data_IF_009973184273
#
_entry.id   IF_009973184273
#
_cell.length_a   1.000
_cell.length_b   1.000
_cell.length_c   1.000
_cell.angle_alpha   90.00
_cell.angle_beta   90.00
_cell.angle_gamma   90.00
#
_symmetry.space_group_name_H-M   'P 1'
#
loop_
_entity.id
_entity.type
_entity.pdbx_description
1 polymer ?
#
# COMPACT_ATOMS: atom_id res chain seq x y z
N UNK A 1 -1.73 -10.23 13.83
CA UNK A 1 -2.74 -9.82 13.12
C UNK A 1 -2.80 -10.78 12.18
N UNK A 2 -3.74 -11.75 12.80
CA UNK A 2 -4.82 -12.67 12.00
C UNK A 2 -5.72 -12.59 10.86
N UNK A 3 -5.30 -11.73 10.29
CA UNK A 3 -6.67 -11.80 8.63
C UNK A 3 -6.89 -13.01 7.84
N UNK A 4 -8.18 -13.06 7.78
CA UNK A 4 -8.46 -14.29 6.92
C UNK A 4 -7.75 -14.59 5.81
N UNK A 5 -6.81 -15.53 6.21
CA UNK A 5 -5.59 -16.35 4.95
C UNK A 5 -7.07 -16.64 4.07
N UNK A 6 -7.13 -15.95 2.80
CA UNK A 6 -7.84 -16.31 1.57
C UNK A 6 -6.66 -18.16 0.85
N UNK A 7 -7.97 -19.08 1.05
CA UNK A 7 -7.59 -20.16 1.11
C UNK A 7 -8.02 -20.71 -0.79
N UNK A 8 -7.00 -20.93 -1.50
CA UNK A 8 -7.52 -21.35 -3.06
C UNK A 8 -8.12 -22.27 -2.67
N UNK A 9 -8.15 -23.75 -1.91
CA UNK A 9 -8.97 -24.75 -1.72
C UNK A 9 -9.63 -24.75 -1.45
N UNK A 10 -10.29 -23.22 -0.70
CA UNK A 10 -11.60 -22.87 0.16
C UNK A 10 -12.29 -21.49 0.01
N UNK A 11 -12.46 -21.90 -1.28
CA UNK A 11 -13.07 -19.86 -1.86
C UNK A 11 -14.32 -19.64 -1.47
N UNK A 12 -14.44 -18.22 -0.90
CA UNK A 12 -15.40 -18.07 -0.15
C UNK A 12 -16.85 -17.71 -1.35
N UNK A 13 -18.15 -17.98 -0.49
CA UNK A 13 -19.34 -17.97 -1.24
C UNK A 13 -19.18 -17.15 -2.48
N UNK A 14 -19.02 -15.75 -2.08
CA UNK A 14 -18.57 -14.76 -3.73
C UNK A 14 -18.16 -15.16 -4.94
N UNK A 15 -17.15 -15.73 -4.54
CA UNK A 15 -16.41 -16.18 -5.59
C UNK A 15 -17.05 -17.11 -6.67
N UNK A 16 -18.16 -17.49 -6.36
CA UNK A 16 -18.97 -18.58 -7.21
C UNK A 16 -19.99 -17.41 -7.81
N UNK A 17 -20.24 -16.25 -7.27
CA UNK A 17 -20.82 -15.19 -8.26
C UNK A 17 -19.78 -14.30 -9.50
N UNK A 18 -18.64 -14.47 -9.24
CA UNK A 18 -17.82 -13.95 -10.28
C UNK A 18 -17.75 -14.83 -12.03
N UNK A 19 -17.29 -13.81 -12.77
CA UNK A 19 -17.37 -14.43 -14.13
C UNK A 19 -16.05 -15.22 -14.13
N UNK A 20 -15.88 -16.18 -15.13
CA UNK A 20 -14.90 -16.98 -15.36
C UNK A 20 -13.87 -16.22 -15.71
N UNK A 21 -13.56 -15.01 -15.69
CA UNK A 21 -11.88 -14.78 -16.28
C UNK A 21 -11.48 -13.98 -14.47
N UNK A 22 -12.85 -13.16 -13.82
CA UNK A 22 -12.64 -12.75 -12.46
C UNK A 22 -11.96 -14.16 -11.20
N UNK A 23 -12.56 -14.91 -12.05
CA UNK A 23 -12.80 -16.36 -11.03
C UNK A 23 -10.83 -16.78 -10.89
N UNK A 24 -10.80 -16.80 -12.49
CA UNK A 24 -9.16 -17.12 -12.46
C UNK A 24 -7.92 -16.46 -11.91
N UNK A 25 -8.43 -14.68 -12.24
CA UNK A 25 -7.91 -13.90 -11.56
C UNK A 25 -7.43 -14.05 -10.26
N UNK A 26 -9.08 -14.13 -9.53
CA UNK A 26 -8.90 -14.52 -8.01
C UNK A 26 -7.78 -15.53 -7.48
N UNK A 27 -8.22 -16.61 -8.53
CA UNK A 27 -7.21 -18.37 -7.87
C UNK A 27 -6.21 -17.66 -8.34
N UNK A 28 -5.70 -17.31 -9.54
CA UNK A 28 -4.40 -16.70 -9.58
C UNK A 28 -3.64 -15.69 -8.42
N UNK A 29 -4.09 -14.96 -7.91
CA UNK A 29 -4.16 -13.99 -7.37
C UNK A 29 -3.96 -14.91 -5.23
N UNK A 30 -4.93 -15.44 -5.35
CA UNK A 30 -4.75 -16.12 -3.95
C UNK A 30 -3.40 -17.04 -3.79
N UNK A 31 -3.34 -18.14 -5.13
CA UNK A 31 -2.12 -18.83 -4.83
C UNK A 31 -0.64 -18.35 -4.67
N UNK A 32 -0.68 -16.96 -5.21
CA UNK A 32 0.55 -16.16 -4.99
C UNK A 32 0.43 -16.09 -3.87
N UNK A 33 -0.26 -15.53 -2.79
CA UNK A 33 -0.36 -14.94 -1.95
C UNK A 33 -0.40 -16.27 -0.72
N UNK A 34 -0.69 -17.34 -1.36
CA UNK A 34 -0.51 -18.20 -0.37
C UNK A 34 0.62 -19.00 -0.45
N UNK A 35 1.45 -18.96 -1.45
CA UNK A 35 2.90 -19.11 -1.89
C UNK A 35 3.87 -18.52 -1.51
N UNK A 36 3.05 -16.78 -1.06
CA UNK A 36 4.22 -16.24 -0.48
C UNK A 36 4.10 -16.29 1.48
N UNK A 37 3.16 -16.62 2.05
CA UNK A 37 3.10 -16.99 3.23
C UNK A 37 3.82 -18.45 3.49
N UNK A 38 3.59 -19.19 2.67
CA UNK A 38 4.54 -20.20 2.70
C UNK A 38 6.01 -19.95 2.86
N UNK A 39 6.55 -19.19 1.96
CA UNK A 39 7.74 -19.21 1.82
C UNK A 39 8.04 -17.86 2.78
N UNK A 40 7.34 -17.32 3.21
CA UNK A 40 7.82 -16.06 4.69
C UNK A 40 8.01 -17.15 5.78
N UNK A 41 7.42 -18.19 5.87
CA UNK A 41 7.14 -19.19 7.03
C UNK A 41 8.24 -20.42 7.22
N UNK A 42 8.89 -20.38 5.79
CA UNK A 42 9.60 -21.19 5.74
C UNK A 42 11.69 -21.11 5.28
N UNK A 43 11.41 -20.00 5.29
CA UNK A 43 13.12 -19.19 4.94
C UNK A 43 13.26 -17.72 5.28
N UNK A 44 14.36 -17.40 5.93
CA UNK A 44 14.58 -16.10 6.56
C UNK A 44 14.40 -14.85 5.53
N UNK A 45 13.45 -14.04 5.75
CA UNK A 45 13.66 -12.59 4.90
C UNK A 45 14.80 -12.10 4.08
N UNK A 46 14.74 -11.96 2.71
CA UNK A 46 15.73 -11.66 1.76
C UNK A 46 16.83 -10.25 2.43
N UNK A 47 17.91 -10.54 2.36
CA UNK A 47 18.79 -9.19 3.16
C UNK A 47 19.26 -8.65 1.76
N UNK A 48 19.35 -7.58 1.48
CA UNK A 48 20.07 -6.59 0.47
C UNK A 48 21.17 -6.37 0.70
N UNK A 49 21.87 -5.71 0.17
CA UNK A 49 23.40 -5.76 0.43
C UNK A 49 23.09 -4.19 1.02
N UNK A 50 24.41 -4.39 2.63
CA UNK A 50 24.05 -3.21 3.83
C UNK A 50 24.51 -1.93 3.38
N UNK A 51 25.19 -1.90 2.06
CA UNK A 51 25.15 0.05 2.26
C UNK A 51 24.78 0.11 0.86
N UNK A 52 24.17 0.75 0.69
CA UNK A 52 23.52 1.14 -0.27
C UNK A 52 22.66 3.10 -0.17
N UNK A 53 22.49 4.30 -0.86
CA UNK A 53 21.72 4.94 -0.49
C UNK A 53 20.55 5.05 -1.29
N UNK A 54 19.51 5.34 -1.09
CA UNK A 54 18.50 5.49 -1.97
C UNK A 54 18.06 6.86 -1.91
N UNK A 55 17.68 7.30 -3.13
CA UNK A 55 17.11 8.84 -3.66
C UNK A 55 16.17 8.86 -4.26
N UNK A 56 15.29 9.57 -4.45
CA UNK A 56 13.98 10.18 -4.79
C UNK A 56 14.12 10.60 -6.04
N UNK A 57 13.71 10.98 -7.10
CA UNK A 57 13.82 11.60 -8.57
C UNK A 57 12.40 11.91 -8.94
N UNK A 58 12.01 12.65 -8.88
CA UNK A 58 10.70 13.63 -9.01
C UNK A 58 10.66 15.39 -9.27
N UNK A 59 9.78 16.14 -8.99
CA UNK A 59 10.00 17.71 -9.37
C UNK A 59 10.14 18.33 -8.47
N UNK A 60 10.38 17.91 -7.24
CA UNK A 60 11.35 18.60 -5.93
C UNK A 60 12.64 17.67 -6.09
N UNK A 61 13.39 17.82 -6.75
CA UNK A 61 14.67 17.01 -6.60
C UNK A 61 15.39 18.63 -7.18
N UNK A 62 16.63 18.32 -6.40
CA UNK A 62 17.89 20.04 -6.63
C UNK A 62 18.27 19.21 -8.38
N UNK A 63 18.83 20.07 -8.36
CA UNK A 63 19.84 19.95 -9.84
C UNK A 63 20.86 19.58 -9.20
N UNK A 64 22.22 20.18 -8.24
CA UNK A 64 22.78 19.37 -7.47
C UNK A 64 22.91 18.06 -7.34
N UNK A 65 21.72 17.82 -6.65
CA UNK A 65 21.62 16.23 -6.91
C UNK A 65 21.41 14.85 -7.82
N UNK A 66 20.67 15.79 -8.97
CA UNK A 66 20.86 15.15 -10.18
C UNK A 66 22.49 15.40 -11.05
N UNK A 67 22.98 16.43 -11.15
CA UNK A 67 24.56 16.32 -11.65
C UNK A 67 25.54 15.72 -10.65
N UNK A 68 25.14 15.31 -9.59
CA UNK A 68 25.92 14.36 -8.49
C UNK A 68 26.09 13.33 -8.90
N UNK A 69 24.32 12.79 -9.30
CA UNK A 69 24.31 11.07 -9.97
C UNK A 69 24.69 11.15 -11.49
N UNK A 70 24.54 12.40 -12.39
CA UNK A 70 25.36 12.75 -13.35
C UNK A 70 26.57 12.09 -13.69
N UNK A 71 27.54 12.69 -12.56
CA UNK A 71 28.88 12.73 -12.00
C UNK A 71 28.75 11.31 -12.00
N UNK A 72 28.48 10.53 -11.21
CA UNK A 72 28.84 9.07 -10.71
C UNK A 72 28.07 8.02 -11.74
N UNK A 73 26.88 8.35 -12.54
CA UNK A 73 27.21 8.01 -13.66
C UNK A 73 27.86 7.62 -14.53
N UNK A 74 28.53 8.24 -15.05
CA UNK A 74 29.80 8.37 -15.91
C UNK A 74 30.67 7.69 -15.62
N UNK A 75 30.84 7.21 -14.32
CA UNK A 75 31.94 6.13 -13.93
C UNK A 75 31.49 4.77 -13.51
N UNK A 76 30.09 4.72 -13.24
CA UNK A 76 29.08 3.47 -13.17
C UNK A 76 28.57 2.87 -14.64
N UNK A 77 29.25 1.21 -14.13
CA UNK A 77 29.08 0.61 -15.87
C UNK A 77 28.11 -0.70 -15.62
N UNK A 78 28.10 -0.58 -14.47
CA UNK A 78 27.07 -1.60 -14.50
C UNK A 78 25.55 -1.12 -13.91
N UNK A 79 24.75 -1.61 -14.16
CA UNK A 79 23.13 -0.81 -13.83
C UNK A 79 22.39 -1.95 -13.82
N UNK A 80 21.26 -2.12 -12.59
CA UNK A 80 20.34 -2.86 -12.28
C UNK A 80 18.87 -2.25 -12.47
N UNK A 81 18.16 -3.07 -13.49
CA UNK A 81 17.08 -1.95 -13.97
C UNK A 81 15.63 -2.73 -13.03
N UNK A 82 14.62 -1.99 -12.59
CA UNK A 82 13.28 -2.98 -12.52
C UNK A 82 11.84 -1.79 -12.72
N UNK A 83 11.23 -1.77 -12.84
CA UNK A 83 9.88 -1.40 -13.14
C UNK A 83 8.60 -1.68 -12.31
N UNK A 84 7.96 -0.53 -11.91
CA UNK A 84 6.74 -1.09 -11.24
C UNK A 84 4.84 -0.28 -11.86
N UNK A 85 4.49 -0.96 -12.45
CA UNK A 85 3.34 -0.29 -13.59
C UNK A 85 2.11 -0.05 -12.59
N UNK A 86 1.01 0.54 -12.82
CA UNK A 86 -0.19 0.47 -12.14
C UNK A 86 -1.09 1.07 -13.50
N UNK A 87 -2.36 0.18 -13.48
CA UNK A 87 -3.29 -0.15 -14.35
C UNK A 87 -4.17 1.38 -13.82
N UNK A 88 -4.64 2.11 -14.49
CA UNK A 88 -5.25 3.55 -14.80
C UNK A 88 -6.44 3.30 -15.70
N UNK A 89 -7.50 3.39 -15.34
CA UNK A 89 -8.43 3.41 -16.16
C UNK A 89 -8.60 1.92 -17.55
N UNK A 90 -8.07 0.87 -16.79
CA UNK A 90 -8.08 -0.14 -17.84
C UNK A 90 -6.60 -0.07 -18.46
N UNK A 91 -5.68 1.31 -18.04
CA UNK A 91 -4.57 1.15 -18.84
C UNK A 91 -3.23 1.04 -18.20
N UNK A 92 -2.41 0.11 -18.23
CA UNK A 92 -1.30 0.11 -17.42
C UNK A 92 -0.08 1.38 -17.51
N UNK A 93 -0.03 1.84 -16.73
CA UNK A 93 0.76 3.23 -16.85
C UNK A 93 2.40 2.92 -15.86
N UNK A 94 3.44 3.31 -17.07
CA UNK A 94 4.78 2.86 -15.87
C UNK A 94 4.63 4.34 -14.38
N UNK A 95 5.20 3.97 -13.24
CA UNK A 95 4.83 4.26 -12.47
C UNK A 95 6.02 4.82 -11.40
N UNK A 96 7.05 3.74 -11.45
CA UNK A 96 7.86 3.81 -10.62
C UNK A 96 9.48 3.11 -11.63
N UNK A 97 10.89 3.94 -11.83
CA UNK A 97 12.04 3.15 -12.55
C UNK A 97 12.57 2.91 -10.97
N UNK A 98 13.65 1.83 -11.17
CA UNK A 98 14.39 1.82 -9.56
C UNK A 98 15.28 1.26 -10.69
N UNK A 99 16.23 2.50 -10.44
CA UNK A 99 17.76 1.53 -10.88
C UNK A 99 18.85 2.29 -9.63
N UNK A 100 19.95 0.76 -9.77
CA UNK A 100 20.76 0.27 -9.16
C UNK A 100 22.20 0.80 -9.69
N UNK A 101 22.90 1.77 -9.13
CA UNK A 101 24.02 2.29 -9.89
C UNK A 101 25.50 1.46 -8.86
N UNK A 102 25.42 0.06 -9.39
CA UNK A 102 26.48 -1.15 -8.94
C UNK A 102 27.92 -0.46 -8.88
N UNK A 103 28.41 0.63 -7.92
CA UNK A 103 29.63 1.30 -8.14
C UNK A 103 30.86 -0.13 -7.27
N UNK A 104 30.21 -1.15 -6.47
CA UNK A 104 31.26 -2.32 -6.07
C UNK A 104 30.14 -3.60 -5.71
N UNK A 105 30.82 -4.28 -5.22
CA UNK A 105 29.52 -5.13 -4.47
C UNK A 105 29.19 -4.96 -3.27
N UNK A 106 29.70 -4.05 -2.58
CA UNK A 106 29.76 -3.42 -1.31
C UNK A 106 28.53 -2.36 -1.35
N UNK A 107 28.84 -1.67 -2.51
CA UNK A 107 28.38 -0.03 -2.17
C UNK A 107 27.90 0.42 -3.61
N UNK A 108 26.61 0.66 -3.18
CA UNK A 108 25.24 1.36 -4.86
C UNK A 108 24.66 2.63 -4.20
N UNK A 109 24.38 2.93 -5.37
CA UNK A 109 23.49 4.55 -4.86
C UNK A 109 21.72 3.82 -6.21
N UNK A 110 20.68 3.63 -5.05
CA UNK A 110 19.76 3.37 -5.80
C UNK A 110 18.65 4.46 -5.89
N UNK A 111 18.25 4.59 -7.74
CA UNK A 111 17.70 6.11 -7.15
C UNK A 111 16.35 4.89 -7.88
N UNK A 112 15.10 6.28 -7.61
CA UNK A 112 13.64 5.66 -7.68
C UNK A 112 13.38 7.04 -7.87
N UNK A 113 12.94 6.75 -9.67
CA UNK A 113 12.24 7.76 -10.60
C UNK A 113 10.56 7.81 -10.51
N UNK A 114 9.96 8.45 -9.85
CA UNK A 114 8.16 8.65 -9.70
C UNK A 114 7.97 9.10 -10.61
N UNK A 115 7.40 8.67 -11.60
CA UNK A 115 7.27 8.80 -12.75
C UNK A 115 5.85 9.41 -12.95
N UNK A 116 4.94 9.83 -12.35
CA UNK A 116 3.81 10.49 -12.26
C UNK A 116 4.10 12.27 -11.52
N UNK A 117 5.89 12.18 -10.63
CA UNK A 117 5.54 13.23 -10.20
C UNK A 117 6.95 13.86 -10.79
N UNK A 118 7.43 13.60 -12.06
CA UNK A 118 8.37 13.77 -12.77
C UNK A 118 8.48 15.51 -12.63
N UNK A 119 9.10 16.55 -13.37
CA UNK A 119 8.90 18.01 -13.52
C UNK A 119 8.08 18.03 -14.93
N UNK A 120 8.41 19.39 -15.52
CA UNK A 120 8.02 19.73 -16.43
C UNK A 120 8.60 19.54 -18.03
N UNK A 121 8.57 19.01 -19.03
CA UNK A 121 9.47 18.59 -19.92
C UNK A 121 10.35 19.74 -20.55
N UNK A 122 10.20 21.09 -20.60
CA UNK A 122 10.84 22.08 -20.77
C UNK A 122 11.61 22.29 -19.75
N UNK A 123 11.53 21.92 -18.71
CA UNK A 123 12.18 22.33 -17.13
C UNK A 123 13.49 21.95 -17.79
N UNK A 124 14.73 22.73 -16.98
CA UNK A 124 16.01 22.07 -17.11
C UNK A 124 16.49 21.00 -15.92
N UNK A 125 15.30 20.94 -14.89
CA UNK A 125 15.40 19.67 -14.06
C UNK A 125 15.29 18.41 -14.99
N UNK A 126 14.19 18.69 -15.50
CA UNK A 126 13.47 17.31 -16.94
C UNK A 126 14.94 16.93 -17.41
N UNK A 127 15.30 18.14 -18.42
CA UNK A 127 16.39 18.06 -19.42
C UNK A 127 17.74 17.15 -18.38
N UNK A 128 17.76 17.62 -17.57
CA UNK A 128 19.05 16.91 -16.56
C UNK A 128 18.91 15.26 -15.98
N UNK A 129 17.60 14.88 -15.64
CA UNK A 129 16.84 13.47 -15.58
C UNK A 129 16.88 12.86 -16.76
N UNK A 130 16.84 13.54 -18.04
CA UNK A 130 16.80 12.69 -18.88
C UNK A 130 18.38 12.67 -19.58
N UNK A 131 19.00 13.50 -19.40
CA UNK A 131 20.76 13.34 -19.54
C UNK A 131 21.10 12.14 -18.25
N UNK A 132 20.66 12.20 -17.67
CA UNK A 132 21.50 10.94 -16.60
C UNK A 132 20.42 9.35 -17.18
N UNK A 133 19.74 9.38 -17.38
CA UNK A 133 18.92 8.49 -18.36
C UNK A 133 19.85 8.18 -19.18
N UNK A 134 20.01 8.82 -20.15
CA UNK A 134 20.37 8.62 -21.38
C UNK A 134 21.81 7.80 -21.03
N UNK A 135 22.83 8.75 -20.30
CA UNK A 135 24.32 8.42 -19.56
C UNK A 135 23.89 6.69 -19.57
N UNK A 136 22.92 6.13 -18.28
CA UNK A 136 22.87 4.83 -17.77
C UNK A 136 22.53 4.06 -18.46
N UNK A 137 21.75 4.21 -19.25
CA UNK A 137 20.86 3.72 -20.98
C UNK A 137 22.27 3.80 -22.06
N UNK A 138 23.49 4.03 -22.07
CA UNK A 138 24.33 4.09 -23.00
C UNK A 138 24.70 2.47 -23.32
N UNK A 139 24.64 2.13 -24.58
CA UNK A 139 25.17 0.87 -24.94
C UNK A 139 26.40 0.22 -24.56
N UNK A 140 27.78 0.81 -24.14
CA UNK A 140 28.79 0.61 -23.65
C UNK A 140 28.52 -0.36 -22.24
N UNK A 141 27.20 0.41 -21.67
CA UNK A 141 26.91 0.15 -20.19
C UNK A 141 26.46 -1.33 -20.40
N UNK A 142 26.52 -2.17 -18.99
CA UNK A 142 25.70 -3.44 -18.47
C UNK A 142 24.63 -3.11 -17.79
N UNK A 143 23.33 -3.53 -18.86
CA UNK A 143 22.04 -2.86 -18.02
C UNK A 143 21.50 -4.45 -17.61
N UNK A 144 20.84 -4.43 -16.37
CA UNK A 144 20.88 -6.47 -16.24
C UNK A 144 18.80 -5.70 -15.83
N UNK A 145 18.34 -6.87 -15.78
CA UNK A 145 16.70 -6.52 -15.45
C UNK A 145 16.75 -8.15 -15.14
N UNK A 146 15.23 -8.14 -14.81
CA UNK A 146 15.06 -9.88 -14.19
C UNK A 146 14.15 -10.53 -15.43
N UNK A 147 13.63 -9.88 -15.81
CA UNK A 147 12.68 -10.19 -17.53
C UNK A 147 13.52 -9.50 -18.82
N UNK A 148 12.66 -9.71 -19.66
CA UNK A 148 13.18 -9.35 -21.21
C UNK A 148 12.97 -7.54 -20.82
N UNK A 149 13.75 -6.83 -21.36
CA UNK A 149 13.94 -5.55 -20.93
C UNK A 149 12.88 -4.63 -21.63
N UNK A 150 12.82 -4.97 -22.77
CA UNK A 150 11.50 -4.42 -23.25
C UNK A 150 10.08 -4.78 -23.17
N UNK A 151 9.79 -5.30 -22.52
CA UNK A 151 8.47 -5.22 -21.56
C UNK A 151 8.34 -4.57 -20.18
N UNK A 152 9.67 -4.25 -19.70
CA UNK A 152 9.96 -3.30 -18.28
C UNK A 152 9.51 -1.74 -19.46
N UNK A 153 10.11 -2.00 -20.13
CA UNK A 153 9.77 -0.08 -20.89
C UNK A 153 8.21 0.49 -21.45
N UNK A 154 7.82 -0.66 -21.77
CA UNK A 154 6.53 -0.20 -22.75
C UNK A 154 5.78 0.47 -21.82
N UNK A 155 5.53 0.74 -20.75
CA UNK A 155 4.40 1.35 -20.46
C UNK A 155 5.48 2.74 -19.58
N UNK A 156 6.43 3.18 -19.96
CA UNK A 156 6.97 3.95 -19.97
C UNK A 156 7.87 5.65 -20.92
N UNK A 157 7.71 5.07 -22.17
CA UNK A 157 8.10 5.45 -23.28
C UNK A 157 6.90 7.14 -23.49
N UNK A 158 6.09 6.94 -23.33
CA UNK A 158 4.75 7.69 -23.32
C UNK A 158 5.76 9.70 -21.98
N UNK A 159 6.63 8.95 -21.26
CA UNK A 159 6.87 10.24 -20.29
C UNK A 159 8.44 10.96 -21.01
N UNK A 160 8.70 10.56 -22.15
CA UNK A 160 9.43 11.49 -22.87
C UNK A 160 10.96 11.02 -22.58
N UNK A 161 11.54 10.67 -21.12
CA UNK A 161 12.80 10.16 -20.71
C UNK A 161 13.49 9.24 -21.16
N UNK A 162 12.70 7.98 -21.92
CA UNK A 162 13.45 7.10 -22.00
C UNK A 162 12.96 6.47 -23.91
N UNK A 163 13.98 6.59 -24.77
CA UNK A 163 13.87 6.51 -26.72
C UNK A 163 13.72 5.04 -26.63
N UNK A 164 12.26 4.78 -27.33
CA UNK A 164 11.94 3.79 -27.95
C UNK A 164 13.40 3.22 -29.29
N UNK A 165 13.61 1.92 -28.95
CA UNK A 165 13.99 1.18 -29.81
C UNK A 165 16.06 1.55 -29.73
N UNK A 166 16.22 2.51 -28.65
CA UNK A 166 17.81 3.28 -28.18
C UNK A 166 18.34 1.89 -27.61
N UNK A 167 17.53 1.00 -26.64
CA UNK A 167 18.56 0.40 -25.77
C UNK A 167 18.42 -0.91 -25.97
N UNK A 168 19.80 -1.13 -26.45
CA UNK A 168 20.11 -2.45 -26.78
C UNK A 168 20.90 -3.20 -26.10
N UNK A 169 20.92 -4.26 -25.89
CA UNK A 169 21.98 -5.67 -24.85
C UNK A 169 21.82 -5.59 -23.48
N UNK A 170 20.57 -5.09 -23.10
CA UNK A 170 20.31 -5.23 -21.56
C UNK A 170 20.33 -6.74 -21.67
N UNK A 171 20.59 -7.43 -20.02
CA UNK A 171 20.95 -8.51 -20.43
C UNK A 171 19.69 -8.97 -19.34
N UNK A 172 18.98 -10.29 -19.58
CA UNK A 172 17.58 -10.83 -19.38
C UNK A 172 18.62 -12.15 -18.16
N UNK A 173 18.43 -11.59 -16.65
CA UNK A 173 19.09 -12.40 -15.63
C UNK A 173 17.83 -13.51 -15.79
N UNK A 174 16.92 -13.24 -15.73
CA UNK A 174 15.81 -14.90 -16.23
C UNK A 174 16.42 -15.85 -17.11
N UNK A 175 17.18 -15.62 -17.94
CA UNK A 175 17.38 -16.53 -19.00
C UNK A 175 19.15 -17.03 -18.36
N UNK A 176 19.67 -16.37 -18.02
CA UNK A 176 21.13 -16.20 -17.80
C UNK A 176 20.97 -17.19 -16.04
N UNK A 177 20.17 -16.75 -15.53
CA UNK A 177 19.92 -18.12 -14.14
C UNK A 177 19.45 -19.40 -14.71
N UNK A 178 18.34 -19.33 -15.69
CA UNK A 178 17.64 -20.39 -16.20
C UNK A 178 19.52 -21.67 -16.53
N UNK A 179 19.75 -20.82 -17.48
CA UNK A 179 21.25 -21.73 -18.08
C UNK A 179 22.14 -22.08 -17.00
N UNK A 180 22.72 -20.98 -15.71
CA UNK A 180 23.09 -21.67 -14.51
C UNK A 180 22.87 -22.78 -13.84
N UNK A 181 21.12 -22.55 -13.60
CA UNK A 181 20.94 -23.90 -12.96
C UNK A 181 21.06 -24.72 -13.66
N UNK A 182 20.74 -25.09 -14.63
CA UNK A 182 20.97 -26.22 -15.50
C UNK A 182 22.14 -26.85 -15.39
N UNK A 183 22.95 -26.17 -15.62
CA UNK A 183 24.51 -26.50 -15.61
C UNK A 183 25.01 -27.27 -14.09
N UNK A 184 24.43 -26.39 -13.16
CA UNK A 184 25.09 -26.86 -12.09
C UNK A 184 24.00 -28.17 -11.59
N UNK A 185 22.58 -28.08 -11.49
CA UNK A 185 21.76 -29.33 -11.58
C UNK A 185 22.41 -30.76 -12.02
N UNK A 186 22.81 -30.44 -13.53
CA UNK A 186 23.57 -31.42 -14.15
C UNK A 186 24.27 -32.45 -13.61
N UNK A 187 25.66 -31.39 -12.52
CA UNK A 187 27.00 -32.03 -12.00
C UNK A 187 26.12 -32.59 -10.73
N UNK A 188 25.28 -32.12 -10.10
CA UNK A 188 25.03 -32.79 -8.77
C UNK A 188 24.00 -34.05 -8.49
N UNK A 189 23.43 -34.31 -9.49
CA UNK A 189 22.01 -35.29 -10.37
C UNK A 189 22.27 -36.08 -11.25
N UNK A 190 23.33 -36.78 -11.70
CA UNK A 190 23.18 -37.38 -12.90
C UNK A 190 22.30 -37.85 -13.70
N UNK A 191 21.85 -38.83 -12.73
CA UNK A 191 20.15 -39.79 -13.58
C UNK A 191 19.05 -39.53 -12.62
N UNK A 192 18.21 -38.18 -12.54
CA UNK A 192 17.26 -37.78 -13.05
C UNK A 192 16.19 -37.60 -14.39
N UNK A 193 15.65 -38.31 -14.61
CA UNK A 193 14.69 -38.44 -15.56
C UNK A 193 14.12 -37.47 -15.70
N UNK A 194 13.92 -36.67 -17.07
CA UNK A 194 12.60 -35.71 -17.39
C UNK A 194 12.64 -34.44 -16.45
N UNK A 195 13.11 -33.46 -16.01
CA UNK A 195 12.83 -32.16 -15.97
C UNK A 195 12.38 -31.82 -16.90
N UNK A 196 10.88 -31.09 -16.96
CA UNK A 196 10.31 -30.23 -17.95
C UNK A 196 10.95 -29.12 -17.52
N UNK A 197 11.87 -28.55 -18.66
CA UNK A 197 12.67 -27.69 -18.88
C UNK A 197 11.73 -26.28 -18.33
N UNK A 198 11.75 -25.90 -16.73
CA UNK A 198 11.35 -25.00 -16.59
C UNK A 198 11.92 -23.39 -17.62
N UNK A 199 10.75 -23.13 -18.66
CA UNK A 199 11.24 -22.36 -19.25
C UNK A 199 11.22 -20.67 -18.50
N UNK A 200 10.70 -20.39 -17.29
CA UNK A 200 10.22 -19.29 -16.96
C UNK A 200 10.49 -19.28 -15.22
N UNK A 201 11.82 -18.85 -14.46
CA UNK A 201 11.47 -18.61 -13.04
C UNK A 201 10.87 -17.38 -12.55
N UNK A 202 10.43 -17.37 -11.18
CA UNK A 202 10.12 -15.84 -10.61
C UNK A 202 11.23 -15.63 -10.09
N UNK A 203 11.19 -14.43 -9.57
CA UNK A 203 12.46 -13.66 -9.07
C UNK A 203 12.64 -13.90 -7.74
N UNK A 204 11.57 -14.74 -6.72
CA UNK A 204 11.28 -14.99 -5.88
C UNK A 204 11.94 -16.44 -5.70
N UNK A 205 11.80 -18.09 -6.82
CA UNK A 205 11.99 -18.89 -6.47
C UNK A 205 13.62 -18.54 -7.02
N UNK A 206 13.68 -17.76 -7.73
CA UNK A 206 15.44 -17.88 -8.00
C UNK A 206 16.33 -17.74 -6.92
N UNK A 207 15.47 -16.41 -6.27
CA UNK A 207 16.44 -16.01 -4.49
C UNK A 207 16.68 -17.33 -3.76
N UNK A 208 15.63 -17.90 -3.59
CA UNK A 208 14.72 -18.86 -2.95
C UNK A 208 16.02 -20.59 -3.46
N UNK A 209 16.08 -20.59 -4.24
CA UNK A 209 17.30 -21.43 -4.64
C UNK A 209 18.52 -20.99 -4.38
N UNK A 210 18.84 -19.95 -4.91
CA UNK A 210 20.21 -19.28 -4.69
C UNK A 210 20.69 -19.56 -3.20
N UNK A 211 19.72 -18.68 -2.56
CA UNK A 211 20.21 -18.11 -1.35
C UNK A 211 19.24 -18.51 -0.13
N UNK A 212 18.37 -19.63 0.00
CA UNK A 212 17.65 -20.08 0.61
C UNK A 212 16.70 -18.73 1.17
N UNK A 213 16.01 -17.59 0.85
CA UNK A 213 15.46 -16.35 1.27
C UNK A 213 14.43 -16.36 0.43
N UNK A 214 13.45 -15.21 1.43
CA UNK A 214 12.23 -15.25 0.97
C UNK A 214 12.47 -13.90 0.62
N UNK A 215 12.15 -13.48 -0.54
CA UNK A 215 11.72 -12.42 -1.35
C UNK A 215 10.52 -12.07 -1.19
N UNK A 216 9.91 -10.95 -0.46
CA UNK A 216 8.52 -10.56 -0.17
C UNK A 216 8.11 -9.94 -1.58
N UNK A 217 6.93 -10.69 -1.78
CA UNK A 217 6.06 -10.03 -2.72
C UNK A 217 4.43 -9.61 -2.62
N UNK A 218 4.51 -8.60 -1.36
CA UNK A 218 3.54 -8.21 -0.95
C UNK A 218 2.79 -6.89 -1.87
N UNK A 219 4.36 -5.94 -2.40
CA UNK A 219 3.76 -5.35 -2.98
C UNK A 219 3.65 -4.56 -3.70
N UNK A 220 3.83 -6.26 -5.10
CA UNK A 220 3.88 -6.13 -6.38
C UNK A 220 2.90 -5.36 -6.86
N UNK A 221 1.37 -5.53 -6.67
CA UNK A 221 0.21 -5.31 -7.01
C UNK A 221 -0.37 -4.05 -6.05
N UNK A 222 0.27 -2.93 -5.74
CA UNK A 222 -0.17 -1.79 -5.27
C UNK A 222 -0.21 -0.65 -6.16
N UNK A 223 -0.49 1.02 -5.51
CA UNK A 223 -0.75 1.94 -5.99
C UNK A 223 0.69 2.82 -6.53
N UNK A 224 1.11 2.38 -7.08
CA UNK A 224 2.67 2.79 -7.42
C UNK A 224 2.82 4.21 -7.53
N UNK A 225 1.95 4.97 -8.19
CA UNK A 225 1.60 6.25 -8.44
C UNK A 225 1.25 7.25 -7.43
N UNK A 226 1.21 6.85 -5.98
CA UNK A 226 0.96 7.50 -4.73
C UNK A 226 1.92 8.84 -4.18
N UNK A 227 2.90 8.13 -4.38
CA UNK A 227 4.14 9.70 -4.64
C UNK A 227 4.68 8.48 -3.22
N UNK A 228 6.30 8.20 -2.97
CA UNK A 228 7.17 7.54 -2.36
C UNK A 228 7.17 8.33 -1.57
N UNK A 229 8.15 9.49 -1.97
CA UNK A 229 8.92 10.40 -1.16
C UNK A 229 7.89 11.16 -0.75
N UNK A 230 8.42 11.14 0.91
CA UNK A 230 7.44 12.40 1.48
C UNK A 230 7.49 13.71 1.24
N UNK A 231 8.58 14.55 0.75
CA UNK A 231 8.70 15.67 0.31
C UNK A 231 7.63 16.17 -0.62
N UNK A 232 7.16 14.90 -1.13
CA UNK A 232 5.85 15.08 -1.99
C UNK A 232 4.69 15.85 -1.30
N UNK A 233 4.59 15.27 0.28
CA UNK A 233 3.09 15.63 1.00
C UNK A 233 1.74 14.63 0.53
N UNK A 234 2.44 13.80 -0.45
CA UNK A 234 1.23 12.68 -0.77
C UNK A 234 0.45 11.98 0.18
N UNK A 235 1.24 11.69 1.40
CA UNK A 235 0.67 10.46 2.19
C UNK A 235 -0.08 10.93 3.35
N UNK A 236 -0.62 12.88 2.99
CA UNK A 236 -1.48 13.47 3.87
C UNK A 236 -3.20 13.07 3.03
N UNK A 237 -2.73 11.98 2.21
CA UNK A 237 -3.79 11.85 1.36
C UNK A 237 -4.52 9.91 1.90
N UNK A 238 -5.60 9.97 2.16
CA UNK A 238 -5.93 8.54 2.49
C UNK A 238 -6.29 7.76 1.12
N UNK A 239 -4.80 7.68 0.82
CA UNK A 239 -4.87 5.85 -0.08
C UNK A 239 -4.65 4.31 0.99
N UNK A 240 -4.15 4.92 1.42
CA UNK A 240 -3.87 3.48 2.47
C UNK A 240 -4.95 2.67 3.69
N UNK A 241 -5.11 4.10 4.39
CA UNK A 241 -6.06 3.61 5.68
C UNK A 241 -7.15 3.14 5.58
N UNK A 242 -7.61 2.17 5.89
CA UNK A 242 -8.73 1.20 6.00
C UNK A 242 -10.34 2.30 6.16
N UNK A 243 -9.97 2.73 7.36
CA UNK A 243 -11.45 3.46 8.01
C UNK A 243 -11.20 5.14 8.10
N UNK A 244 -10.89 5.96 9.15
CA UNK A 244 -10.40 7.05 9.13
C UNK A 244 -8.55 7.32 8.41
N UNK A 245 -8.65 8.56 7.95
CA UNK A 245 -7.10 8.98 7.70
C UNK A 245 -6.32 9.08 8.71
N UNK A 246 -5.03 8.16 8.50
CA UNK A 246 -4.27 8.03 9.61
C UNK A 246 -2.44 8.09 8.66
N UNK A 247 -2.01 9.03 9.28
CA UNK A 247 -0.88 9.59 8.56
C UNK A 247 -0.25 8.69 8.78
N UNK A 248 0.53 7.71 10.37
CA UNK A 248 1.14 6.57 10.47
C UNK A 248 1.05 5.73 9.14
N UNK A 249 -0.18 5.10 8.62
CA UNK A 249 -0.64 3.68 8.04
C UNK A 249 -0.01 4.21 6.93
N UNK A 250 -0.45 5.55 6.61
CA UNK A 250 0.12 5.91 5.28
C UNK A 250 1.46 6.11 5.08
N UNK A 251 2.15 6.36 6.04
CA UNK A 251 3.69 6.33 5.74
C UNK A 251 4.62 5.76 6.18
N UNK A 252 4.15 3.93 6.82
CA UNK A 252 3.93 3.07 6.80
C UNK A 252 4.25 2.31 5.55
N UNK A 253 2.91 2.39 4.95
CA UNK A 253 2.89 1.72 3.73
C UNK A 253 3.87 2.15 2.39
N UNK A 254 4.23 3.42 2.45
CA UNK A 254 5.17 3.78 1.54
C UNK A 254 6.94 3.69 1.71
N UNK A 255 6.98 3.18 3.04
CA UNK A 255 8.26 2.31 3.69
C UNK A 255 8.14 1.50 3.35
N UNK A 256 7.40 0.51 3.32
CA UNK A 256 7.28 -1.20 3.19
C UNK A 256 7.47 -1.29 1.33
N UNK A 257 6.93 -0.26 0.58
CA UNK A 257 6.79 -0.11 -0.91
C UNK A 257 8.32 0.33 -1.37
N UNK A 258 8.46 1.59 -0.70
CA UNK A 258 10.10 1.63 -0.44
C UNK A 258 11.29 0.21 -0.88
N UNK A 259 10.97 -0.36 0.88
CA UNK A 259 11.88 -1.09 0.82
C UNK A 259 11.84 -2.59 0.08
N UNK A 260 10.00 -2.75 -0.33
CA UNK A 260 10.29 -3.79 -1.68
C UNK A 260 10.86 -3.72 -2.93
N UNK A 261 10.65 -2.15 -3.12
CA UNK A 261 11.12 -1.68 -4.98
C UNK A 261 13.14 -2.00 -4.76
N UNK A 262 13.80 -1.60 -3.44
CA UNK A 262 14.96 -1.80 -3.54
C UNK A 262 15.59 -3.24 -3.05
N UNK A 263 14.75 -3.91 -2.25
CA UNK A 263 14.92 -5.58 -2.50
C UNK A 263 14.72 -6.09 -3.28
N UNK A 264 13.54 -5.82 -4.52
CA UNK A 264 13.36 -6.31 -5.91
C UNK A 264 14.85 -6.34 -6.97
N UNK A 265 15.03 -4.66 -6.52
CA UNK A 265 16.40 -4.65 -7.63
C UNK A 265 17.65 -4.93 -7.18
N UNK A 266 17.83 -5.20 -5.73
CA UNK A 266 18.89 -5.38 -5.30
C UNK A 266 19.28 -6.85 -5.43
N UNK A 267 18.19 -7.94 -5.34
CA UNK A 267 18.05 -9.25 -5.23
C UNK A 267 18.52 -9.48 -6.63
N UNK A 268 18.10 -8.65 -7.87
CA UNK A 268 18.07 -9.23 -9.18
C UNK A 268 20.38 -8.96 -9.36
N UNK A 269 20.57 -7.59 -8.69
CA UNK A 269 22.02 -7.36 -8.56
C UNK A 269 22.70 -8.74 -8.04
N UNK A 270 22.34 -9.28 -7.01
CA UNK A 270 22.93 -10.14 -5.85
C UNK A 270 22.59 -11.49 -6.67
N UNK A 271 21.90 -12.03 -8.00
CA UNK A 271 22.08 -12.88 -8.29
C UNK A 271 23.19 -12.96 -9.79
N UNK A 272 22.78 -11.78 -10.14
CA UNK A 272 24.14 -11.68 -11.68
C UNK A 272 25.22 -11.97 -10.96
N UNK A 273 25.79 -11.52 -9.42
CA UNK A 273 27.42 -11.14 -8.75
C UNK A 273 27.41 -13.21 -8.73
N UNK A 274 26.38 -13.94 -8.49
CA UNK A 274 26.73 -14.84 -8.26
C UNK A 274 26.49 -15.60 -9.42
N UNK A 275 26.24 -15.46 -10.46
CA UNK A 275 25.85 -16.07 -11.66
C UNK A 275 27.46 -16.00 -12.93
N UNK A 276 27.67 -14.64 -12.40
CA UNK A 276 28.91 -14.28 -13.11
C UNK A 276 30.06 -13.31 -11.94
N UNK A 277 30.76 -14.61 -11.04
CA UNK A 277 31.66 -14.06 -10.11
C UNK A 277 32.55 -13.32 -10.13
N UNK A 278 33.29 -13.46 -11.83
CA UNK A 278 34.63 -12.72 -12.63
C UNK A 278 34.35 -11.42 -12.65
N UNK A 279 33.08 -11.04 -12.60
CA UNK A 279 32.27 -9.34 -12.53
C UNK A 279 33.03 -8.63 -11.17
N UNK A 280 32.50 -9.53 -10.68
CA UNK A 280 33.20 -8.88 -9.05
C UNK A 280 34.99 -8.61 -8.98
N UNK A 281 35.17 -8.26 -9.93
CA UNK A 281 36.72 -7.88 -10.21
C UNK A 281 37.04 -6.90 -9.79
N UNK A 282 36.36 -6.02 -9.02
CA UNK A 282 36.15 -5.36 -7.95
C UNK A 282 36.63 -6.33 -6.59
N UNK A 283 37.68 -6.47 -6.74
CA UNK A 283 39.09 -7.28 -5.26
C UNK A 283 37.71 -7.41 -4.36
N UNK A 284 37.28 -8.94 -4.05
CA UNK A 284 36.28 -9.15 -3.27
C UNK A 284 37.08 -10.57 -2.33
N UNK A 285 37.25 -10.09 -1.23
CA UNK A 285 37.74 -10.88 0.06
C UNK A 285 36.34 -11.32 0.73
N UNK A 286 35.58 -12.48 0.41
CA UNK A 286 34.45 -12.88 0.95
C UNK A 286 34.68 -14.07 1.99
N UNK A 287 35.04 -12.82 3.42
CA UNK A 287 34.99 -13.97 5.07
C UNK A 287 33.44 -13.87 4.83
N UNK A 288 33.67 -15.07 5.09
CA UNK A 288 31.40 -15.55 5.57
C UNK A 288 31.57 -14.85 7.48
N UNK A 289 30.75 -13.72 7.48
CA UNK A 289 30.36 -13.16 8.49
C UNK A 289 30.21 -14.26 9.49
N UNK A 290 30.63 -14.13 10.83
CA UNK A 290 30.23 -14.64 11.89
C UNK A 290 28.78 -14.34 12.37
N UNK A 291 27.86 -14.61 12.51
CA UNK A 291 26.49 -14.51 13.10
C UNK A 291 26.19 -13.45 14.01
N UNK A 292 26.49 -12.02 13.48
CA UNK A 292 26.70 -10.74 14.54
C UNK A 292 24.65 -10.28 14.07
N UNK A 293 24.01 -9.83 14.88
CA UNK A 293 22.98 -9.14 14.90
C UNK A 293 23.37 -7.77 14.80
N UNK A 294 23.47 -7.49 13.49
CA UNK A 294 23.95 -6.27 12.88
C UNK A 294 22.16 -5.96 12.55
N UNK A 295 21.88 -4.74 12.97
CA UNK A 295 20.79 -3.93 12.68
C UNK A 295 20.95 -3.13 11.06
N UNK A 296 20.11 -3.34 10.15
CA UNK A 296 20.52 -2.47 9.29
C UNK A 296 19.83 -0.93 8.84
N UNK A 297 20.90 -0.23 9.20
CA UNK A 297 20.68 1.31 8.76
C UNK A 297 20.44 1.37 7.65
N UNK A 298 19.57 1.26 7.12
CA UNK A 298 18.91 1.96 6.14
C UNK A 298 18.42 3.48 6.39
N UNK A 299 19.66 4.28 6.31
CA UNK A 299 19.75 5.89 6.60
C UNK A 299 18.99 6.33 5.43
N UNK A 300 17.29 6.01 5.49
CA UNK A 300 16.50 7.48 5.45
C UNK A 300 16.80 8.38 6.56
N UNK A 301 17.13 9.42 5.05
CA UNK A 301 17.37 10.45 6.00
C UNK A 301 16.09 11.32 6.07
N UNK A 302 15.39 10.82 6.91
CA UNK A 302 13.64 11.30 7.52
C UNK A 302 14.27 12.17 8.87
N UNK A 303 15.03 12.46 9.10
CA UNK A 303 15.78 13.52 10.41
C UNK A 303 15.49 15.24 10.08
N UNK A 304 15.37 15.28 8.43
CA UNK A 304 15.14 16.68 8.05
C UNK A 304 13.78 17.30 8.68
N UNK A 305 12.76 16.50 8.92
CA UNK A 305 11.02 16.99 8.73
C UNK A 305 10.82 17.80 10.54
N UNK A 306 11.45 17.98 11.44
CA UNK A 306 11.00 18.02 12.82
C UNK A 306 10.58 19.77 12.34
N UNK A 307 10.96 20.77 11.74
CA UNK A 307 10.72 21.94 11.66
C UNK A 307 10.12 22.72 10.21
N UNK A 308 8.93 22.43 10.28
CA UNK A 308 7.82 22.75 9.07
C UNK A 308 6.64 23.54 9.94
N UNK A 309 6.89 24.91 10.20
CA UNK A 309 5.58 25.59 11.50
C UNK A 309 4.39 25.33 10.39
N UNK A 310 3.49 25.06 10.97
CA UNK A 310 1.93 25.38 10.52
C UNK A 310 1.76 26.77 10.02
N UNK A 311 2.12 27.00 8.88
CA UNK A 311 1.59 28.55 8.73
C UNK A 311 1.81 28.54 7.10
N UNK A 312 0.74 28.96 6.06
CA UNK A 312 0.60 28.78 4.67
C UNK A 312 0.19 27.43 3.75
N UNK A 313 -0.75 27.55 3.88
CA UNK A 313 -1.54 26.52 2.85
C UNK A 313 -1.06 26.79 1.35
N UNK A 314 -0.40 26.36 0.56
CA UNK A 314 -0.67 27.32 -0.16
C UNK A 314 -1.58 26.26 -1.64
N UNK A 315 -2.27 27.15 -2.36
CA UNK A 315 -3.89 26.77 -3.06
C UNK A 315 -3.28 26.33 -4.27
N UNK A 316 -2.70 24.87 -4.37
CA UNK A 316 -2.10 24.52 -5.53
C UNK A 316 -3.80 24.06 -6.65
N UNK A 317 -3.22 25.30 -7.33
CA UNK A 317 -4.21 24.81 -8.70
C UNK A 317 -3.88 23.37 -9.33
N UNK A 318 -4.68 22.60 -9.44
CA UNK A 318 -4.69 21.63 -10.67
C UNK A 318 -4.57 21.87 -12.13
N UNK A 319 -3.50 21.60 -12.25
CA UNK A 319 -3.80 21.49 -14.05
C UNK A 319 -4.71 21.26 -15.01
N UNK A 320 -5.75 21.99 -15.01
CA UNK A 320 -6.85 21.78 -15.97
C UNK A 320 -6.34 21.01 -17.58
N UNK A 321 -6.07 19.66 -18.01
CA UNK A 321 -6.55 19.51 -19.06
C UNK A 321 -6.98 20.42 -20.04
N UNK A 322 -6.58 21.27 -21.03
CA UNK A 322 -7.36 21.95 -21.80
C UNK A 322 -7.22 20.97 -23.05
N UNK A 323 -9.18 20.75 -23.58
CA UNK A 323 -9.83 20.44 -24.56
C UNK A 323 -9.80 21.89 -25.79
N UNK A 324 -8.87 21.26 -26.99
CA UNK A 324 -8.81 22.36 -27.55
C UNK A 324 -10.53 22.87 -28.25
N UNK A 325 -10.75 24.15 -28.00
CA UNK A 325 -12.15 24.40 -28.58
C UNK A 325 -11.64 25.24 -29.12
N UNK A 326 -12.51 25.16 -30.74
CA UNK A 326 -12.40 26.02 -31.69
C UNK A 326 -12.98 27.50 -31.35
N UNK A 327 -12.69 28.34 -31.91
CA UNK A 327 -13.14 29.69 -32.45
C UNK A 327 -14.36 30.14 -32.67
N UNK A 328 -14.67 30.97 -31.63
CA UNK A 328 -16.08 32.11 -31.97
C UNK A 328 -16.33 32.74 -30.96
N UNK A 329 -15.99 34.14 -31.25
CA UNK A 329 -16.35 35.51 -30.03
C UNK A 329 -17.27 36.28 -31.09
N UNK A 330 -17.84 37.28 -30.81
CA UNK A 330 -18.08 37.84 -29.06
C UNK A 330 -19.57 38.20 -29.20
N UNK A 331 -20.28 38.79 -28.04
CA UNK A 331 -20.79 40.08 -27.37
C UNK A 331 -20.82 40.06 -26.19
N UNK A 332 -19.98 40.69 -25.33
CA UNK A 332 -20.20 42.02 -24.39
C UNK A 332 -22.01 42.43 -23.86
N UNK A 333 -21.70 42.02 -22.51
CA UNK A 333 -21.75 43.24 -21.74
C UNK A 333 -22.04 43.34 -20.24
N UNK A 334 -21.80 44.68 -19.49
CA UNK A 334 -21.68 44.74 -18.73
C UNK A 334 -22.30 44.99 -17.24
N UNK A 335 -22.13 45.07 -15.79
CA UNK A 335 -22.60 46.05 -14.83
C UNK A 335 -23.86 45.97 -14.61
N UNK A 336 -24.24 45.19 -13.15
CA UNK A 336 -24.21 46.31 -12.03
C UNK A 336 -23.90 46.11 -10.53
N UNK A 337 -23.45 46.79 -9.75
CA UNK A 337 -23.59 47.01 -8.14
C UNK A 337 -24.94 47.29 -7.68
N UNK A 338 -25.19 46.76 -6.72
CA UNK A 338 -26.01 47.19 -5.37
C UNK A 338 -25.72 46.83 -4.06
N UNK A 339 -25.19 47.71 -3.09
CA UNK A 339 -24.56 47.64 -1.45
C UNK A 339 -26.60 48.12 -1.06
N UNK A 340 -27.22 47.73 -0.17
CA UNK A 340 -27.64 48.62 1.06
C UNK A 340 -28.44 47.28 1.77
N UNK A 341 -27.76 47.25 3.27
CA UNK A 341 -28.90 47.52 4.72
C UNK A 341 -29.57 45.59 5.00
N UNK A 342 -29.20 45.55 5.91
CA UNK A 342 -29.79 45.09 7.26
C UNK A 342 -30.75 45.96 8.08
N UNK A 343 -32.38 45.06 8.09
CA UNK A 343 -32.76 45.88 9.50
C UNK A 343 -33.43 44.38 10.30
N UNK A 344 -33.11 44.85 11.67
CA UNK A 344 -33.73 43.74 12.43
C UNK A 344 -35.29 43.44 12.51
N UNK A 345 -35.92 42.25 12.47
CA UNK A 345 -37.10 41.98 12.81
C UNK A 345 -36.55 40.50 13.07
N UNK A 346 -36.11 40.06 14.28
CA UNK A 346 -36.12 38.27 15.12
C UNK A 346 -36.24 38.93 16.80
N UNK A 347 -37.09 39.06 16.82
CA UNK A 347 -37.47 39.47 18.51
C UNK A 347 -38.68 39.37 19.05
N UNK A 348 -39.65 38.63 18.54
CA UNK A 348 -40.99 38.38 18.88
C UNK A 348 -41.81 37.21 18.11
N UNK A 349 -41.53 35.56 18.55
CA UNK A 349 -42.03 34.67 17.90
C UNK A 349 -41.83 33.56 18.51
N UNK A 350 -41.53 33.89 20.45
CA UNK A 350 -41.41 33.11 21.42
C UNK A 350 -42.50 33.32 22.74
N UNK A 351 -43.93 32.81 22.18
CA UNK A 351 -44.59 32.85 23.33
C UNK A 351 -45.91 32.20 23.01
N UNK A 352 -46.24 31.61 21.73
CA UNK A 352 -47.66 31.64 21.14
C UNK A 352 -47.66 30.10 20.44
N UNK A 353 -46.99 29.09 21.16
CA UNK A 353 -46.96 27.41 20.79
C UNK A 353 -47.10 26.73 21.81
N UNK A 354 -47.55 27.22 22.83
CA UNK A 354 -47.00 26.13 24.33
C UNK A 354 -48.39 26.03 24.49
N UNK A 355 -49.93 26.14 23.82
CA UNK A 355 -51.08 25.83 24.51
C UNK A 355 -51.99 25.02 23.51
N UNK A 356 -51.12 25.23 22.54
CA UNK A 356 -52.06 23.66 20.78
C UNK A 356 -51.82 22.58 20.89
N UNK A 357 -50.81 22.43 21.82
CA UNK A 357 -50.51 20.70 22.41
C UNK A 357 -51.13 19.70 23.22
N UNK A 358 -52.66 20.39 24.02
CA UNK A 358 -53.32 19.76 25.19
C UNK A 358 -54.30 19.08 24.74
N UNK A 359 -54.58 19.48 23.38
CA UNK A 359 -56.27 18.74 23.01
C UNK A 359 -56.48 18.05 21.80
N UNK A 360 -55.37 17.27 21.21
CA UNK A 360 -55.27 16.30 20.20
C UNK A 360 -54.47 14.94 20.92
N UNK A 361 -55.45 14.16 21.79
CA UNK A 361 -55.56 13.02 22.66
C UNK A 361 -56.51 12.54 22.57
N UNK A 362 -57.39 12.47 21.56
CA UNK A 362 -57.98 11.11 21.42
C UNK A 362 -58.69 10.70 19.95
N UNK A 363 -57.23 10.30 19.29
CA UNK A 363 -57.15 9.02 18.18
C UNK A 363 -56.51 8.29 18.08
N UNK A 364 -56.79 7.42 18.83
CA UNK A 364 -55.75 6.27 19.16
C UNK A 364 -55.63 5.25 17.84
N UNK A 365 -54.82 5.97 17.04
CA UNK A 365 -54.63 4.95 15.75
C UNK A 365 -54.12 4.34 16.11
N UNK A 366 -54.43 3.24 15.68
CA UNK A 366 -53.76 2.00 16.16
C UNK A 366 -52.30 1.80 14.91
N UNK A 367 -51.04 2.88 15.73
CA UNK A 367 -49.82 2.78 14.86
C UNK A 367 -49.58 1.27 14.46
N UNK A 368 -49.17 1.38 13.06
CA UNK A 368 -48.61 -0.03 12.31
C UNK A 368 -47.16 -0.42 13.41
N UNK A 369 -47.31 -1.60 13.23
CA UNK A 369 -45.96 -2.02 13.81
C UNK A 369 -44.86 -1.88 13.04
N UNK A 370 -45.11 -0.99 11.89
CA UNK A 370 -43.56 -0.53 10.88
C UNK A 370 -43.45 0.81 11.46
N UNK A 371 -44.41 1.73 11.97
CA UNK A 371 -44.08 3.10 12.51
C UNK A 371 -44.04 2.73 13.92
N UNK A 372 -44.49 1.87 14.75
CA UNK A 372 -44.12 1.27 16.30
C UNK A 372 -42.36 1.26 16.38
N UNK A 373 -41.62 0.30 15.85
CA UNK A 373 -40.63 0.29 15.17
C UNK A 373 -39.28 1.45 14.49
N UNK A 374 -40.35 1.99 13.90
CA UNK A 374 -39.45 3.74 13.53
C UNK A 374 -38.91 4.30 14.45
N UNK A 375 -40.58 4.56 14.98
CA UNK A 375 -40.40 5.40 16.27
C UNK A 375 -39.26 4.80 17.75
N UNK A 376 -39.71 3.89 17.12
CA UNK A 376 -37.82 3.09 18.61
C UNK A 376 -36.97 2.95 17.72
N UNK A 377 -36.56 3.19 16.78
CA UNK A 377 -35.26 3.33 15.68
C UNK A 377 -34.68 4.33 15.54
N UNK A 378 -35.52 5.50 15.36
CA UNK A 378 -35.88 6.97 15.74
C UNK A 378 -35.04 7.51 17.15
N UNK A 379 -35.96 7.03 18.56
CA UNK A 379 -35.66 7.30 19.78
C UNK A 379 -34.07 7.20 20.17
N UNK A 380 -33.65 5.45 20.12
CA UNK A 380 -32.46 5.03 19.81
C UNK A 380 -31.44 5.40 18.96
N UNK A 381 -31.72 5.77 17.92
CA UNK A 381 -30.73 7.21 17.19
C UNK A 381 -30.26 8.27 18.30
N UNK A 382 -31.15 9.26 18.34
CA UNK A 382 -31.25 10.06 19.74
C UNK A 382 -30.33 9.71 20.67
N UNK A 383 -31.07 8.34 21.43
CA UNK A 383 -30.14 8.17 22.54
C UNK A 383 -28.36 7.99 22.02
N UNK A 384 -28.25 7.45 21.27
CA UNK A 384 -26.69 7.05 20.63
C UNK A 384 -26.00 8.34 20.16
N UNK A 385 -26.67 9.34 20.38
CA UNK A 385 -25.83 10.82 19.65
C UNK A 385 -25.72 11.69 20.70
N UNK A 386 -27.08 11.80 21.63
CA UNK A 386 -27.09 12.91 22.94
C UNK A 386 -26.72 12.38 24.10
N UNK A 387 -26.76 11.01 24.52
CA UNK A 387 -27.37 10.55 25.64
C UNK A 387 -25.47 10.31 26.22
N UNK A 388 -25.27 10.75 27.71
CA UNK A 388 -23.71 10.33 27.70
C UNK A 388 -23.29 8.82 28.29
N UNK A 389 -24.43 8.14 28.89
CA UNK A 389 -24.34 6.26 28.39
C UNK A 389 -24.45 5.70 27.40
N UNK A 390 -24.24 6.50 26.04
CA UNK A 390 -23.98 5.69 25.01
C UNK A 390 -22.43 5.60 24.46
N UNK A 391 -21.77 6.32 25.03
CA UNK A 391 -20.77 6.72 24.91
C UNK A 391 -19.53 5.74 24.62
N UNK A 392 -19.99 4.69 26.14
CA UNK A 392 -18.92 4.01 26.86
C UNK A 392 -19.49 2.76 26.32
N UNK A 393 -18.27 2.55 24.87
CA UNK A 393 -18.59 1.11 24.33
C UNK A 393 -17.27 0.19 24.32
N UNK A 394 -17.25 -0.72 24.61
CA UNK A 394 -16.14 -2.02 23.97
C UNK A 394 -16.38 -2.60 22.37
N UNK A 395 -15.65 -2.75 21.86
CA UNK A 395 -15.53 -3.27 20.35
C UNK A 395 -14.76 -4.60 20.97
N UNK A 396 -14.93 -5.88 21.04
CA UNK A 396 -14.32 -7.30 20.84
C UNK A 396 -14.29 -8.22 19.77
N UNK A 397 -13.25 -8.28 18.61
CA UNK A 397 -13.88 -9.74 18.06
C UNK A 397 -13.64 -10.78 17.79
N UNK A 398 -14.87 -11.11 17.48
CA UNK A 398 -15.48 -12.64 17.02
C UNK A 398 -14.49 -13.46 16.34
N UNK A 399 -13.81 -14.52 16.83
CA UNK A 399 -12.77 -15.17 15.97
C UNK A 399 -14.17 -16.79 15.77
N UNK A 400 -14.92 -16.87 16.30
CA UNK A 400 -15.52 -18.39 16.34
C UNK A 400 -17.23 -17.87 15.95
N UNK A 401 -17.80 -18.92 15.94
CA UNK A 401 -19.47 -18.96 15.79
C UNK A 401 -20.55 -18.35 16.84
N UNK A 402 -19.93 -17.21 17.72
CA UNK A 402 -20.92 -16.60 17.98
C UNK A 402 -21.80 -15.85 18.18
N UNK A 403 -23.14 -16.84 18.06
CA UNK A 403 -24.28 -16.14 17.91
C UNK A 403 -24.63 -15.01 19.00
N UNK A 404 -25.74 -14.13 19.03
CA UNK A 404 -26.36 -13.22 20.11
C UNK A 404 -26.70 -14.08 21.30
N UNK A 405 -27.20 -15.36 21.69
CA UNK A 405 -27.54 -15.78 22.54
C UNK A 405 -26.12 -16.16 23.62
N UNK A 406 -25.07 -16.57 22.57
CA UNK A 406 -24.11 -17.49 23.30
C UNK A 406 -22.98 -16.25 23.95
N UNK A 407 -23.12 -14.74 22.86
CA UNK A 407 -22.51 -13.61 23.33
C UNK A 407 -23.18 -13.30 24.83
N UNK A 408 -24.50 -13.33 24.89
CA UNK A 408 -25.40 -12.81 26.12
C UNK A 408 -24.83 -13.48 26.90
N UNK A 409 -24.92 -15.05 26.95
CA UNK A 409 -24.59 -16.38 28.11
C UNK A 409 -23.32 -16.20 28.83
N UNK A 410 -22.36 -15.68 28.06
CA UNK A 410 -20.92 -15.76 28.48
C UNK A 410 -20.65 -14.57 28.71
N UNK A 411 -21.08 -13.39 28.63
CA UNK A 411 -21.18 -12.21 29.25
C UNK A 411 -22.19 -12.21 30.73
N UNK A 412 -23.11 -12.94 31.07
CA UNK A 412 -23.61 -12.99 32.12
C UNK A 412 -22.76 -13.67 33.38
N UNK A 413 -22.60 -14.95 32.93
CA UNK A 413 -21.63 -15.81 32.94
C UNK A 413 -20.44 -15.47 34.05
N UNK A 414 -19.89 -14.18 33.45
CA UNK A 414 -18.29 -13.92 33.51
C UNK A 414 -18.65 -12.21 34.60
N UNK A 415 -20.24 -12.24 34.70
CA UNK A 415 -20.44 -10.88 35.62
C UNK A 415 -20.64 -9.82 34.86
N UNK A 416 -20.55 -9.56 33.53
CA UNK A 416 -20.57 -8.94 32.95
C UNK A 416 -22.24 -7.88 32.00
N UNK A 417 -23.03 -8.31 33.11
CA UNK A 417 -24.77 -8.56 32.56
C UNK A 417 -24.82 -6.90 33.00
N UNK A 418 -24.10 -5.95 33.12
CA UNK A 418 -24.31 -4.65 33.38
C UNK A 418 -24.50 -4.18 32.18
N UNK A 419 -24.10 -4.39 31.21
CA UNK A 419 -24.19 -3.96 29.39
C UNK A 419 -25.51 -3.90 29.09
N UNK A 420 -25.94 -2.63 28.97
CA UNK A 420 -27.27 -1.92 28.53
C UNK A 420 -27.49 -2.10 27.09
N UNK A 421 -26.34 -2.33 26.06
CA UNK A 421 -26.75 -2.58 24.44
C UNK A 421 -25.60 -3.31 23.83
N UNK A 422 -25.97 -4.83 23.49
CA UNK A 422 -25.07 -5.66 22.87
C UNK A 422 -25.80 -5.24 20.91
N UNK A 423 -24.50 -5.39 20.66
CA UNK A 423 -24.55 -5.29 18.95
C UNK A 423 -23.55 -6.30 18.13
N UNK A 424 -23.96 -7.33 17.43
CA UNK A 424 -22.71 -8.38 17.08
C UNK A 424 -23.16 -7.53 15.01
N UNK A 425 -21.56 -7.50 14.54
CA UNK A 425 -21.63 -6.86 13.06
C UNK A 425 -20.61 -8.46 12.45
N UNK A 426 -21.79 -9.48 12.05
CA UNK A 426 -21.22 -10.16 11.22
C UNK A 426 -20.77 -9.91 10.18
N UNK A 427 -20.50 -8.86 9.22
CA UNK A 427 -19.56 -8.43 8.75
C UNK A 427 -17.95 -8.44 9.01
N UNK A 428 -18.21 -7.64 10.04
CA UNK A 428 -16.46 -6.90 11.04
C UNK A 428 -15.73 -8.07 11.51
N UNK A 429 -17.00 -9.17 12.11
CA UNK A 429 -16.75 -9.81 13.13
C UNK A 429 -16.69 -9.58 14.29
N UNK A 430 -17.27 -8.79 15.01
CA UNK A 430 -17.26 -7.89 16.14
C UNK A 430 -18.18 -7.69 16.88
N UNK A 431 -18.27 -7.69 17.99
CA UNK A 431 -19.03 -7.71 19.13
C UNK A 431 -18.73 -6.00 19.92
N UNK A 432 -20.24 -5.52 19.50
CA UNK A 432 -19.83 -4.01 20.33
C UNK A 432 -20.87 -3.87 21.49
N UNK A 433 -20.17 -3.34 22.77
CA UNK A 433 -21.04 -4.04 23.90
C UNK A 433 -20.87 -2.35 24.29
N UNK A 434 -22.00 -2.08 24.96
CA UNK A 434 -22.33 -0.53 25.70
C UNK A 434 -22.49 -0.47 27.22
N UNK A 435 -21.95 0.48 28.40
CA UNK A 435 -22.16 0.28 29.11
C UNK A 435 -22.57 1.51 29.99
N UNK A 436 -22.91 1.39 31.15
CA UNK A 436 -23.71 2.94 31.48
C UNK A 436 -23.11 3.62 32.25
N UNK A 437 -21.83 3.62 32.49
CA UNK A 437 -20.90 4.77 32.92
C UNK A 437 -19.10 3.86 32.54
N UNK A 438 -18.33 4.70 32.50
CA UNK A 438 -16.90 4.52 32.38
C UNK A 438 -16.17 3.67 33.07
N UNK A 439 -16.97 3.62 34.46
CA UNK A 439 -16.15 2.73 35.58
C UNK A 439 -16.44 1.22 35.28
N UNK A 440 -18.00 1.07 34.78
CA UNK A 440 -18.25 -0.64 34.52
C UNK A 440 -17.82 -0.94 32.82
N UNK A 441 -17.35 0.23 31.81
CA UNK A 441 -16.67 0.10 30.65
C UNK A 441 -15.11 -0.53 31.30
N UNK A 442 -14.50 -0.13 32.37
CA UNK A 442 -13.28 -0.16 32.25
C UNK A 442 -12.96 -1.72 32.86
N UNK A 443 -13.81 -2.03 34.10
CA UNK A 443 -13.89 -3.39 34.62
C UNK A 443 -14.22 -3.94 33.98
N UNK A 444 -15.17 -3.57 32.63
CA UNK A 444 -15.55 -4.58 31.63
C UNK A 444 -14.27 -5.14 30.82
N UNK A 445 -13.60 -4.01 30.48
CA UNK A 445 -12.17 -4.06 29.60
C UNK A 445 -11.09 -5.24 30.21
N UNK A 446 -10.78 -4.81 31.91
CA UNK A 446 -10.03 -5.09 32.31
C UNK A 446 -10.55 -7.22 32.34
N UNK A 447 -11.91 -7.11 32.27
CA UNK A 447 -12.71 -8.87 32.48
C UNK A 447 -12.29 -9.25 31.29
N UNK A 448 -12.53 -8.63 30.07
CA UNK A 448 -12.45 -9.20 28.72
C UNK A 448 -11.20 -8.82 28.01
N UNK A 449 -10.47 -9.77 27.77
CA UNK A 449 -9.31 -9.67 26.89
C UNK A 449 -9.96 -9.45 25.47
N UNK A 450 -8.62 -8.93 24.41
CA UNK A 450 -8.85 -9.35 22.88
C UNK A 450 -9.36 -10.39 22.43
N UNK A 451 -8.88 -11.99 22.95
CA UNK A 451 -9.48 -12.68 22.80
C UNK A 451 -10.96 -13.44 23.43
N UNK A 452 -11.30 -12.47 24.08
CA UNK A 452 -12.12 -12.78 25.14
C UNK A 452 -13.40 -13.96 24.02
N UNK A 453 -13.94 -13.40 22.63
CA UNK A 453 -14.73 -13.67 21.95
C UNK A 453 -14.02 -15.08 20.84
N UNK A 454 -12.86 -15.77 21.39
CA UNK A 454 -11.83 -16.80 21.28
C UNK A 454 -12.69 -18.06 20.47
N UNK A 455 -12.24 -18.66 19.70
CA UNK A 455 -12.17 -20.46 19.09
C UNK A 455 -11.86 -21.15 21.08
N UNK A 456 -11.11 -21.02 21.20
CA UNK A 456 -10.82 -21.51 22.96
C UNK A 456 -11.85 -21.37 23.78
N UNK A 457 -11.85 -19.62 24.05
CA UNK A 457 -12.81 -19.38 25.10
C UNK A 457 -14.66 -20.43 24.58
N UNK A 458 -15.48 -20.34 23.05
CA UNK A 458 -15.82 -21.08 22.80
C UNK A 458 -16.01 -22.67 23.11
N UNK A 459 -14.71 -23.01 22.68
CA UNK A 459 -15.28 -24.38 23.13
C UNK A 459 -14.71 -24.99 24.51
N UNK A 460 -14.30 -24.07 25.39
CA UNK A 460 -14.18 -24.45 26.85
C UNK A 460 -15.77 -24.10 27.51
N UNK A 461 -16.16 -23.55 26.96
CA UNK A 461 -17.99 -22.89 27.59
C UNK A 461 -19.11 -23.88 26.85
N UNK A 462 -18.67 -24.55 25.60
CA UNK A 462 -19.65 -25.12 25.07
C UNK A 462 -19.67 -25.87 24.00
N UNK A 463 -18.33 -26.74 24.02
CA UNK A 463 -18.04 -27.80 23.21
C UNK A 463 -17.56 -27.53 22.22
#
# INVERSE_FOLDING_TARGET
>A
MSGLTRNSSDPPRYFYDLNPEQQKNWMKTTRRMEKNEQLRAEYPPFQSPSNFTVLHLHHYSSIETIEELIRMAKTTHIYTIDTESQVINKVAKGALVQIQFVHSIHESTLILIEMFYLPNQDSLLFKKIKELCSIILHDENTKITWGPFKNEFKNFYSYGLFEKGKIKNAINLQDRFSDWYNKSASITHPVRESREKQTSWSLQDAIKIAFQQFLDKNETVNKWRCGLDFKLNTWKRKLFSKNDYNANEEKEKRITMIQYAVADCTAVTKLYFMIYPSDSGIQTSYETPTPTTASTNMTLNINDLSDISEEEEPKILMPYFVKPTQTLIPKFNEQNYLTIETTEEEMNEFNVQEQQQAQEQTTITKLSKSEKQRKKNLKLKWKQKYHPNFQHKIKRPIYYRYDYQKVRAQLKDDDIYTSHQLNINRHKKEVLIGFKSETEQEQARIKMPINYFSKKQYEQRWG
#
